data_IF_493703470741
#
_entry.id   IF_493703470741
#
_cell.length_a   1.000
_cell.length_b   1.000
_cell.length_c   1.000
_cell.angle_alpha   90.00
_cell.angle_beta   90.00
_cell.angle_gamma   90.00
#
_symmetry.space_group_name_H-M   'P 1'
#
loop_
_entity.id
_entity.type
_entity.pdbx_description
1 polymer ?
#
# COMPACT_ATOMS: atom_id res chain seq x y z
N UNK A 1 -57.27 1.04 -32.79
CA UNK A 1 -56.74 0.05 -32.28
C UNK A 1 -54.89 0.04 -32.27
N UNK A 2 -54.52 0.94 -31.37
CA UNK A 2 -53.08 1.24 -31.21
C UNK A 2 -52.07 -0.10 -31.52
N UNK A 3 -51.23 -0.71 -32.35
CA UNK A 3 -50.49 -1.69 -31.95
C UNK A 3 -49.84 -1.66 -30.92
N UNK A 4 -50.11 -2.69 -29.94
CA UNK A 4 -48.75 -2.75 -28.75
C UNK A 4 -47.56 -3.25 -29.28
N UNK A 5 -46.86 -2.35 -29.29
CA UNK A 5 -45.25 -2.33 -29.36
C UNK A 5 -45.33 -3.66 -28.35
N UNK A 6 -44.60 -4.76 -29.33
CA UNK A 6 -44.07 -5.89 -28.37
C UNK A 6 -42.79 -5.84 -28.52
N UNK A 7 -42.41 -5.06 -27.26
CA UNK A 7 -40.82 -5.04 -26.78
C UNK A 7 -39.71 -6.07 -27.58
N UNK A 8 -39.24 -6.04 -28.16
CA UNK A 8 -38.92 -7.42 -28.47
C UNK A 8 -37.82 -7.58 -27.54
N UNK A 9 -37.42 -9.11 -26.93
CA UNK A 9 -36.52 -8.98 -25.36
C UNK A 9 -35.55 -9.05 -26.20
N UNK A 10 -34.19 -8.07 -25.56
CA UNK A 10 -33.05 -7.51 -25.86
C UNK A 10 -32.33 -8.33 -24.85
N UNK A 11 -31.02 -9.16 -25.52
CA UNK A 11 -29.77 -9.51 -24.88
C UNK A 11 -28.59 -8.99 -25.18
N UNK A 12 -27.58 -8.96 -24.23
CA UNK A 12 -26.69 -8.48 -24.26
C UNK A 12 -25.24 -9.37 -25.25
N UNK A 13 -25.16 -9.36 -26.02
CA UNK A 13 -23.82 -10.22 -26.81
C UNK A 13 -22.04 -10.79 -25.98
N UNK A 14 -22.03 -11.71 -26.55
CA UNK A 14 -20.85 -11.91 -26.17
C UNK A 14 -19.32 -11.07 -26.16
N UNK A 15 -19.91 -10.36 -27.37
CA UNK A 15 -18.85 -9.33 -27.67
C UNK A 15 -18.75 -8.13 -26.27
N UNK A 16 -20.25 -7.51 -26.31
CA UNK A 16 -20.84 -6.68 -25.57
C UNK A 16 -20.25 -7.27 -23.88
N UNK A 17 -20.38 -8.13 -23.72
CA UNK A 17 -20.43 -8.25 -22.00
C UNK A 17 -18.32 -8.49 -22.27
N UNK A 18 -17.95 -8.80 -22.60
CA UNK A 18 -16.23 -8.94 -22.94
C UNK A 18 -15.51 -7.37 -22.59
N UNK A 19 -16.29 -6.50 -23.51
CA UNK A 19 -15.91 -5.38 -23.69
C UNK A 19 -15.84 -4.35 -21.74
N UNK A 20 -17.67 -5.07 -21.40
CA UNK A 20 -17.79 -4.52 -20.37
C UNK A 20 -17.14 -5.04 -18.75
N UNK A 21 -17.04 -5.86 -19.37
CA UNK A 21 -16.01 -6.65 -18.61
C UNK A 21 -14.96 -6.72 -18.05
N UNK A 22 -13.93 -6.40 -19.52
CA UNK A 22 -12.62 -5.86 -19.09
C UNK A 22 -12.71 -4.10 -18.80
N UNK A 23 -13.29 -3.90 -18.52
CA UNK A 23 -14.36 -2.41 -17.60
C UNK A 23 -14.12 -2.57 -16.34
N UNK A 24 -15.30 -3.06 -15.98
CA UNK A 24 -15.97 -2.78 -14.70
C UNK A 24 -15.61 -4.38 -13.55
N UNK A 25 -14.98 -5.36 -14.19
CA UNK A 25 -14.74 -6.91 -13.40
C UNK A 25 -15.57 -7.61 -13.37
N UNK A 26 -15.74 -8.88 -12.77
CA UNK A 26 -16.35 -9.77 -12.39
C UNK A 26 -17.67 -9.57 -12.06
N UNK A 27 -18.25 -8.67 -11.87
CA UNK A 27 -19.57 -8.54 -11.17
C UNK A 27 -20.30 -8.05 -12.09
N UNK A 28 -19.72 -7.44 -13.73
CA UNK A 28 -20.18 -6.70 -14.51
C UNK A 28 -20.68 -8.02 -15.26
N UNK A 29 -19.24 -8.73 -15.26
CA UNK A 29 -20.05 -10.21 -15.97
C UNK A 29 -21.23 -10.80 -15.59
N UNK A 30 -21.41 -10.93 -14.19
CA UNK A 30 -22.97 -11.41 -13.38
C UNK A 30 -23.86 -10.92 -14.01
N UNK A 31 -23.86 -9.77 -13.38
CA UNK A 31 -24.64 -8.73 -13.90
C UNK A 31 -25.36 -8.90 -15.86
N UNK A 32 -24.45 -8.46 -16.50
CA UNK A 32 -25.02 -8.42 -17.80
C UNK A 32 -25.84 -10.39 -18.08
N UNK A 33 -24.73 -10.95 -18.03
CA UNK A 33 -25.47 -12.55 -17.69
C UNK A 33 -26.57 -12.80 -17.04
N UNK A 34 -26.99 -11.92 -15.86
CA UNK A 34 -27.95 -12.36 -15.12
C UNK A 34 -29.33 -11.85 -15.77
N UNK A 35 -29.06 -10.06 -16.79
CA UNK A 35 -30.00 -9.54 -17.28
C UNK A 35 -30.44 -11.14 -18.66
N UNK A 36 -29.30 -11.54 -19.36
CA UNK A 36 -29.39 -12.46 -20.20
C UNK A 36 -30.65 -13.38 -19.94
N UNK A 37 -30.12 -14.17 -19.12
CA UNK A 37 -31.21 -15.33 -18.42
C UNK A 37 -32.05 -15.22 -18.20
N UNK A 38 -32.71 -13.98 -17.70
CA UNK A 38 -34.05 -13.39 -17.27
C UNK A 38 -34.67 -13.33 -18.19
N UNK A 39 -33.97 -12.25 -19.27
CA UNK A 39 -34.87 -12.37 -20.71
C UNK A 39 -35.03 -13.43 -21.20
N UNK A 40 -34.32 -14.81 -21.01
CA UNK A 40 -34.70 -16.33 -21.15
C UNK A 40 -35.94 -16.93 -20.59
N UNK A 41 -36.40 -16.78 -19.49
CA UNK A 41 -37.12 -17.08 -18.57
C UNK A 41 -36.29 -17.84 -17.66
N UNK A 42 -34.91 -17.84 -17.14
CA UNK A 42 -34.39 -18.68 -16.64
C UNK A 42 -33.98 -17.89 -15.47
N UNK A 43 -34.66 -17.76 -14.14
CA UNK A 43 -34.33 -16.75 -13.33
C UNK A 43 -33.00 -17.56 -12.22
N UNK A 44 -33.12 -19.10 -12.35
CA UNK A 44 -32.55 -19.97 -11.50
C UNK A 44 -31.06 -19.74 -11.50
N UNK A 45 -30.71 -19.36 -13.12
CA UNK A 45 -29.43 -19.08 -13.90
C UNK A 45 -29.35 -18.08 -13.77
N UNK A 46 -29.92 -17.19 -13.82
CA UNK A 46 -29.77 -15.92 -13.50
C UNK A 46 -29.23 -15.14 -11.98
N UNK A 47 -29.81 -15.83 -10.75
CA UNK A 47 -29.30 -15.83 -9.55
C UNK A 47 -27.93 -16.02 -9.19
N UNK A 48 -27.81 -17.34 -9.89
CA UNK A 48 -26.29 -18.10 -9.83
C UNK A 48 -25.30 -17.01 -10.32
N UNK A 49 -25.25 -16.71 -11.38
CA UNK A 49 -24.62 -15.56 -12.47
C UNK A 49 -24.54 -14.07 -11.78
N UNK A 50 -25.34 -13.93 -11.05
CA UNK A 50 -25.29 -12.85 -10.11
C UNK A 50 -23.95 -13.48 -8.61
N UNK A 51 -24.36 -14.18 -8.03
CA UNK A 51 -23.60 -14.54 -7.05
C UNK A 51 -22.31 -14.86 -7.20
N UNK A 52 -22.20 -15.70 -8.36
CA UNK A 52 -20.84 -16.04 -8.99
C UNK A 52 -19.62 -14.59 -9.23
N UNK A 53 -20.57 -13.61 -9.55
CA UNK A 53 -19.92 -12.54 -10.06
C UNK A 53 -19.21 -11.83 -9.12
N UNK A 54 -19.85 -11.59 -8.07
CA UNK A 54 -19.83 -11.28 -6.67
C UNK A 54 -18.45 -11.44 -6.31
N UNK A 55 -19.04 -13.08 -6.24
CA UNK A 55 -17.82 -13.89 -4.80
C UNK A 55 -16.74 -14.00 -5.91
N UNK A 56 -16.37 -13.79 -7.33
CA UNK A 56 -15.43 -13.40 -8.46
C UNK A 56 -14.83 -11.70 -7.91
N UNK A 57 -15.37 -11.03 -7.83
CA UNK A 57 -15.37 -9.81 -7.20
C UNK A 57 -14.39 -9.79 -6.17
N UNK A 58 -15.21 -10.27 -5.13
CA UNK A 58 -14.66 -10.65 -3.77
C UNK A 58 -13.30 -10.82 -4.17
N UNK A 59 -13.41 -12.63 -4.38
CA UNK A 59 -12.20 -13.13 -4.16
C UNK A 59 -10.62 -12.29 -4.77
N UNK A 60 -10.93 -11.74 -6.10
CA UNK A 60 -10.00 -10.85 -6.63
C UNK A 60 -9.43 -9.52 -5.71
N UNK A 61 -9.80 -9.13 -5.49
CA UNK A 61 -10.14 -7.85 -4.60
C UNK A 61 -9.75 -8.40 -3.31
N UNK A 62 -10.44 -9.05 -2.39
CA UNK A 62 -9.51 -9.76 -1.63
C UNK A 62 -8.30 -10.50 -1.64
N UNK A 63 -8.05 -11.25 -2.38
CA UNK A 63 -6.77 -12.16 -3.49
C UNK A 63 -5.45 -11.37 -2.99
N UNK A 64 -6.06 -9.50 -3.23
CA UNK A 64 -4.79 -8.60 -2.87
C UNK A 64 -4.13 -8.55 -1.85
N UNK A 65 -4.94 -8.46 -0.57
CA UNK A 65 -4.38 -8.32 0.74
C UNK A 65 -3.22 -8.98 1.61
N UNK A 66 -3.18 -10.41 0.58
CA UNK A 66 -2.62 -11.36 0.83
C UNK A 66 -1.38 -12.07 -0.26
N UNK A 67 -1.31 -11.13 -1.36
CA UNK A 67 0.08 -11.41 -2.21
C UNK A 67 1.03 -10.28 -1.71
N UNK A 68 2.41 -10.64 -1.38
CA UNK A 68 3.28 -10.23 -0.99
C UNK A 68 3.69 -8.96 -2.25
N UNK A 69 3.99 -7.59 -1.83
CA UNK A 69 4.24 -6.66 -2.57
C UNK A 69 5.26 -6.52 -4.03
N UNK A 70 6.20 -8.00 -3.36
CA UNK A 70 7.46 -8.07 -4.73
C UNK A 70 6.50 -8.94 -5.20
N UNK A 71 5.46 -9.44 -4.95
CA UNK A 71 5.03 -10.53 -6.28
C UNK A 71 3.90 -9.54 -7.31
N UNK A 72 3.01 -8.83 -6.92
CA UNK A 72 2.17 -8.12 -7.31
C UNK A 72 2.86 -7.12 -8.29
N UNK A 73 3.79 -6.21 -7.83
CA UNK A 73 4.73 -5.01 -8.69
C UNK A 73 5.17 -5.88 -10.15
N UNK A 74 5.24 -7.51 -10.52
CA UNK A 74 5.76 -8.58 -11.38
C UNK A 74 4.94 -8.75 -12.08
N UNK A 75 3.11 -8.61 -11.94
CA UNK A 75 2.29 -8.69 -12.52
C UNK A 75 1.81 -7.75 -13.60
N UNK A 76 2.08 -7.89 -14.96
CA UNK A 76 1.42 -6.88 -15.65
C UNK A 76 0.07 -6.16 -15.43
N UNK A 77 -0.12 -5.35 -15.13
CA UNK A 77 -1.72 -4.95 -14.66
C UNK A 77 -2.65 -4.93 -16.00
N UNK A 78 -2.22 -5.39 -17.40
CA UNK A 78 -3.44 -6.11 -18.21
C UNK A 78 -3.68 -7.35 -17.69
N UNK A 79 -2.95 -8.35 -16.99
CA UNK A 79 -2.87 -9.92 -17.06
C UNK A 79 -4.56 -10.37 -16.15
N UNK A 80 -4.85 -9.44 -14.98
CA UNK A 80 -5.78 -9.80 -14.57
C UNK A 80 -7.20 -9.37 -15.14
N UNK A 81 -7.39 -8.42 -15.60
CA UNK A 81 -8.39 -7.96 -17.04
C UNK A 81 -8.62 -8.97 -17.83
N UNK A 82 -7.20 -9.02 -18.79
CA UNK A 82 -7.54 -9.98 -19.74
C UNK A 82 -7.83 -11.34 -19.13
N UNK A 83 -7.80 -11.81 -18.36
CA UNK A 83 -8.01 -13.52 -17.48
C UNK A 83 -9.51 -13.61 -16.99
N UNK A 84 -9.68 -12.90 -16.33
CA UNK A 84 -11.72 -12.90 -16.22
C UNK A 84 -11.95 -12.05 -17.23
N UNK A 85 -11.51 -11.52 -18.14
CA UNK A 85 -12.40 -11.10 -19.39
C UNK A 85 -12.71 -12.70 -20.23
N UNK A 86 -11.50 -13.04 -20.33
CA UNK A 86 -11.30 -14.50 -21.30
C UNK A 86 -12.20 -15.97 -20.81
N UNK A 87 -12.14 -15.35 -19.38
CA UNK A 87 -12.95 -16.88 -18.39
C UNK A 87 -14.64 -16.43 -18.76
N UNK A 88 -14.63 -14.89 -18.60
CA UNK A 88 -16.16 -14.80 -18.90
C UNK A 88 -16.88 -14.68 -20.27
N UNK A 89 -16.00 -14.76 -21.39
CA UNK A 89 -16.21 -14.66 -22.39
C UNK A 89 -16.56 -16.41 -22.86
N UNK A 90 -15.84 -16.84 -21.94
CA UNK A 90 -15.90 -18.69 -21.97
C UNK A 90 -17.16 -18.95 -21.01
N UNK A 91 -17.38 -18.21 -20.28
CA UNK A 91 -18.59 -18.84 -19.70
C UNK A 91 -20.05 -18.43 -20.49
N UNK A 92 -20.12 -17.07 -20.82
CA UNK A 92 -21.28 -16.84 -22.07
C UNK A 92 -21.03 -17.89 -22.98
N UNK A 93 -19.56 -17.94 -23.37
CA UNK A 93 -20.57 -19.55 -24.77
C UNK A 93 -21.02 -20.66 -24.19
N UNK A 94 -20.28 -21.27 -23.26
CA UNK A 94 -20.56 -22.15 -22.84
C UNK A 94 -22.57 -21.69 -22.03
N UNK A 95 -22.95 -21.17 -21.32
CA UNK A 95 -24.05 -21.09 -20.89
C UNK A 95 -25.02 -20.33 -21.47
N UNK A 96 -25.06 -19.23 -22.16
CA UNK A 96 -25.75 -18.71 -23.29
C UNK A 96 -25.41 -18.49 -24.79
N UNK A 97 -24.78 -19.58 -25.36
CA UNK A 97 -24.28 -19.53 -26.79
C UNK A 97 -25.47 -19.94 -27.63
N UNK A 98 -26.19 -20.66 -27.43
CA UNK A 98 -27.43 -21.15 -28.00
C UNK A 98 -28.70 -20.13 -28.12
N UNK A 99 -29.26 -19.76 -26.68
CA UNK A 99 -29.92 -18.48 -26.68
C UNK A 99 -29.69 -17.65 -27.67
N UNK A 100 -28.31 -17.03 -27.76
CA UNK A 100 -28.01 -15.90 -28.16
C UNK A 100 -28.13 -16.39 -30.12
N UNK A 101 -27.65 -17.63 -30.00
CA UNK A 101 -27.07 -17.78 -31.38
C UNK A 101 -29.17 -17.89 -32.18
N UNK A 102 -29.55 -18.66 -31.59
CA UNK A 102 -31.24 -18.31 -31.94
C UNK A 102 -31.80 -16.79 -31.94
N UNK A 103 -31.25 -15.72 -31.15
CA UNK A 103 -31.91 -15.15 -31.04
C UNK A 103 -31.18 -14.04 -32.30
N UNK A 104 -29.82 -14.38 -32.98
CA UNK A 104 -29.48 -13.77 -34.30
C UNK A 104 -30.05 -14.18 -35.21
N UNK A 105 -30.38 -15.18 -35.12
CA UNK A 105 -30.63 -15.74 -36.65
C UNK A 105 -32.07 -15.64 -36.80
N UNK A 106 -33.07 -15.53 -35.26
CA UNK A 106 -34.42 -14.17 -35.79
C UNK A 106 -33.96 -13.15 -36.00
N UNK A 107 -32.81 -12.52 -36.22
CA UNK A 107 -32.96 -10.98 -36.35
C UNK A 107 -33.02 -9.66 -35.12
N UNK A 108 -33.03 -10.48 -33.92
CA UNK A 108 -32.83 -10.23 -32.50
C UNK A 108 -32.16 -9.08 -32.55
N UNK A 109 -32.39 -7.97 -31.76
CA UNK A 109 -31.95 -6.65 -31.39
C UNK A 109 -31.21 -7.06 -30.20
N UNK A 110 -29.53 -6.78 -29.73
CA UNK A 110 -29.19 -6.05 -28.92
C UNK A 110 -28.68 -5.41 -28.16
N UNK A 111 -28.77 -5.43 -27.23
CA UNK A 111 -28.23 -4.30 -26.25
C UNK A 111 -27.30 -3.50 -26.31
N UNK A 112 -26.65 -1.72 -26.48
CA UNK A 112 -25.67 -1.75 -27.21
C UNK A 112 -24.48 -1.63 -26.24
N UNK A 113 -23.27 -1.16 -26.77
CA UNK A 113 -22.19 -1.36 -25.79
C UNK A 113 -21.89 -0.24 -24.74
N UNK A 114 -22.45 1.02 -25.44
CA UNK A 114 -22.18 2.90 -24.42
C UNK A 114 -23.42 1.58 -23.08
N UNK A 115 -24.34 1.43 -23.39
CA UNK A 115 -25.42 1.29 -22.10
C UNK A 115 -24.64 0.12 -20.99
N UNK A 116 -23.51 -1.28 -21.95
CA UNK A 116 -23.04 -1.86 -21.17
C UNK A 116 -21.77 -1.14 -20.44
N UNK A 117 -21.27 -0.19 -21.10
CA UNK A 117 -19.94 0.73 -19.96
C UNK A 117 -20.63 1.42 -19.41
N UNK A 118 -21.62 1.64 -19.41
CA UNK A 118 -22.35 2.70 -18.47
C UNK A 118 -22.77 2.25 -16.83
N UNK A 119 -23.29 0.95 -17.34
CA UNK A 119 -23.54 -0.12 -16.16
C UNK A 119 -21.82 -0.63 -15.49
N UNK A 120 -20.84 -0.73 -16.30
CA UNK A 120 -19.91 -0.80 -15.53
C UNK A 120 -19.21 0.16 -14.93
N UNK A 121 -19.55 1.55 -15.34
CA UNK A 121 -19.01 2.82 -14.28
C UNK A 121 -19.70 2.96 -13.81
N UNK A 122 -20.98 2.37 -13.16
CA UNK A 122 -21.78 2.54 -11.83
C UNK A 122 -21.60 1.67 -11.17
N UNK A 123 -21.07 0.41 -11.60
CA UNK A 123 -19.95 -0.90 -10.41
C UNK A 123 -18.73 -0.30 -9.85
N UNK A 124 -17.89 0.35 -10.91
CA UNK A 124 -16.69 0.87 -10.24
C UNK A 124 -16.63 1.98 -9.45
N UNK A 125 -17.84 2.60 -9.47
CA UNK A 125 -18.00 3.91 -8.64
C UNK A 125 -18.04 4.05 -7.30
N UNK A 126 -18.55 2.76 -6.31
CA UNK A 126 -18.02 2.86 -5.03
C UNK A 126 -16.59 2.21 -4.55
N UNK A 127 -16.23 1.62 -5.24
CA UNK A 127 -14.45 1.29 -5.41
C UNK A 127 -13.72 2.75 -5.66
N UNK A 128 -13.60 3.28 -6.63
CA UNK A 128 -13.44 4.78 -6.61
C UNK A 128 -13.36 5.53 -5.32
N UNK A 129 -14.78 5.56 -5.25
CA UNK A 129 -15.21 6.23 -3.56
C UNK A 129 -14.57 5.58 -2.30
N UNK A 130 -14.45 4.49 -2.47
CA UNK A 130 -13.65 3.67 -0.93
C UNK A 130 -11.93 4.10 -1.18
N UNK A 131 -11.46 4.03 -2.39
CA UNK A 131 -10.03 4.36 -2.34
C UNK A 131 -9.64 6.03 -2.52
N UNK A 132 -10.67 6.72 -2.83
CA UNK A 132 -10.23 8.52 -2.26
C UNK A 132 -10.37 8.42 -0.62
N UNK A 133 -11.39 7.86 -0.07
CA UNK A 133 -11.46 7.69 1.26
C UNK A 133 -10.15 7.35 2.07
N UNK A 134 -10.03 5.77 1.44
CA UNK A 134 -8.49 5.39 1.72
C UNK A 134 -7.28 6.34 1.87
N UNK A 135 -7.44 6.83 0.67
CA UNK A 135 -6.23 7.61 0.14
C UNK A 135 -6.05 9.09 1.02
N UNK A 136 -7.35 9.92 1.93
CA UNK A 136 -7.63 10.98 2.59
C UNK A 136 -7.60 10.28 4.15
N UNK A 137 -7.52 9.29 4.55
CA UNK A 137 -7.62 8.45 6.11
C UNK A 137 -5.86 8.33 6.34
N UNK A 138 -5.43 7.83 5.23
CA UNK A 138 -3.43 7.74 5.51
C UNK A 138 -2.93 9.11 5.71
N UNK A 139 -1.83 9.06 5.90
CA UNK A 139 -0.77 10.21 6.29
C UNK A 139 -0.73 11.17 4.66
N UNK A 140 -0.56 12.48 4.94
CA UNK A 140 -0.40 13.24 3.63
C UNK A 140 0.59 13.00 2.86
N UNK A 141 0.94 12.94 1.73
CA UNK A 141 1.77 13.26 1.01
C UNK A 141 3.20 13.82 1.55
N UNK A 142 2.75 15.27 1.90
CA UNK A 142 3.29 16.54 2.97
C UNK A 142 4.18 15.96 3.70
N UNK A 143 3.20 15.13 4.77
CA UNK A 143 3.78 14.22 5.88
C UNK A 143 4.92 13.33 5.84
N UNK A 144 4.27 12.41 4.89
CA UNK A 144 5.37 11.18 4.65
C UNK A 144 6.60 11.96 3.29
N UNK A 145 6.66 13.38 2.87
CA UNK A 145 7.89 13.33 2.81
C UNK A 145 8.84 14.10 3.85
N UNK A 146 8.26 14.79 4.77
CA UNK A 146 9.00 15.60 5.66
C UNK A 146 9.22 14.49 6.77
N UNK A 147 8.84 13.13 6.69
CA UNK A 147 8.87 12.00 7.71
C UNK A 147 10.36 11.72 6.64
N UNK A 148 9.99 11.40 5.53
CA UNK A 148 11.80 10.79 5.01
C UNK A 148 12.80 11.75 4.87
N UNK A 149 12.65 13.30 4.74
CA UNK A 149 13.55 14.23 4.83
C UNK A 149 14.17 14.02 6.06
N UNK A 150 13.39 13.84 7.10
CA UNK A 150 14.13 13.73 8.63
C UNK A 150 14.46 12.82 8.99
N UNK A 151 14.23 11.38 8.70
CA UNK A 151 14.93 10.24 9.10
C UNK A 151 16.53 10.25 7.63
N UNK A 152 16.24 10.99 6.60
CA UNK A 152 18.00 10.73 5.63
C UNK A 152 18.79 11.97 6.23
N UNK A 153 18.17 12.97 7.41
CA UNK A 153 19.19 13.86 7.86
C UNK A 153 19.54 13.55 9.13
N UNK A 154 18.56 12.62 9.54
CA UNK A 154 19.08 11.46 11.21
C UNK A 154 20.34 10.89 11.00
N UNK A 155 19.98 10.23 9.41
CA UNK A 155 21.68 9.18 9.34
C UNK A 155 22.55 10.07 9.09
N UNK A 156 22.28 10.68 8.11
CA UNK A 156 23.30 11.69 8.12
C UNK A 156 24.22 11.89 9.08
N UNK A 157 23.81 12.80 9.93
CA UNK A 157 24.12 13.42 11.23
C UNK A 157 24.71 12.05 11.92
N UNK A 158 24.00 10.75 12.29
CA UNK A 158 24.36 9.70 12.69
C UNK A 158 25.74 9.18 12.03
N UNK A 159 26.09 8.85 10.75
CA UNK A 159 27.23 8.50 9.91
C UNK A 159 28.50 9.78 10.48
N UNK A 160 28.32 11.19 10.74
CA UNK A 160 28.99 12.04 10.89
C UNK A 160 29.52 12.14 12.09
N UNK A 161 28.56 11.82 13.20
CA UNK A 161 29.08 11.73 14.24
C UNK A 161 29.75 10.85 14.84
N UNK A 162 29.36 9.14 14.19
CA UNK A 162 29.84 8.09 14.15
C UNK A 162 31.61 8.00 14.09
N UNK A 163 31.71 8.85 13.02
CA UNK A 163 33.39 9.57 12.96
C UNK A 163 34.28 9.32 14.08
N UNK A 164 34.12 9.12 15.31
CA UNK A 164 34.11 9.24 16.54
C UNK A 164 34.91 8.13 16.86
N UNK A 165 34.46 6.97 16.50
CA UNK A 165 35.10 5.74 16.43
C UNK A 165 36.77 5.61 15.97
N UNK A 166 36.61 5.55 14.52
CA UNK A 166 38.08 5.51 14.11
C UNK A 166 38.94 6.64 14.56
N UNK A 167 38.67 7.50 15.03
CA UNK A 167 39.20 9.06 15.73
C UNK A 167 39.93 7.73 17.06
N UNK A 168 39.37 7.25 17.90
CA UNK A 168 39.44 6.88 19.62
C UNK A 168 40.67 5.90 18.99
N UNK A 169 40.42 5.09 18.09
CA UNK A 169 41.70 4.04 17.46
C UNK A 169 42.89 4.70 17.46
N UNK A 170 42.95 5.83 16.98
CA UNK A 170 44.24 6.86 16.63
C UNK A 170 44.84 7.35 17.87
N UNK A 171 43.77 7.73 19.21
CA UNK A 171 44.55 7.52 20.53
C UNK A 171 44.50 9.31 20.36
N UNK A 172 44.69 10.46 19.79
CA UNK A 172 44.78 11.93 19.82
C UNK A 172 43.95 12.76 20.57
N UNK A 173 43.67 12.48 22.03
CA UNK A 173 43.03 12.62 23.05
C UNK A 173 42.27 14.18 22.69
N UNK A 174 43.31 14.96 22.09
CA UNK A 174 42.64 16.33 21.97
C UNK A 174 41.72 16.39 20.60
N UNK A 175 42.06 15.41 19.31
CA UNK A 175 41.65 15.49 18.58
C UNK A 175 39.71 15.41 18.94
N UNK A 176 40.36 13.86 19.92
CA UNK A 176 38.89 13.38 20.55
C UNK A 176 38.34 14.14 20.76
N UNK A 177 38.07 15.11 21.60
CA UNK A 177 38.18 16.10 22.88
C UNK A 177 37.43 16.91 21.59
N UNK A 178 38.42 17.98 21.04
CA UNK A 178 37.68 18.95 19.86
C UNK A 178 36.47 18.20 19.23
N UNK A 179 36.58 17.14 18.57
CA UNK A 179 35.38 16.60 17.86
C UNK A 179 34.48 16.07 18.57
N UNK A 180 33.93 15.74 19.69
CA UNK A 180 33.36 15.54 20.52
C UNK A 180 32.60 16.81 20.56
N UNK A 181 32.93 17.98 21.24
CA UNK A 181 32.51 19.00 21.45
C UNK A 181 32.05 19.90 20.24
N UNK A 182 32.89 20.05 19.18
CA UNK A 182 32.36 20.36 18.12
C UNK A 182 31.34 19.97 17.03
N UNK A 183 31.13 18.90 17.01
CA UNK A 183 30.71 18.22 16.07
C UNK A 183 29.67 16.75 16.46
N UNK A 184 30.54 16.29 17.26
CA UNK A 184 29.78 14.76 17.85
C UNK A 184 28.45 15.13 18.44
N UNK A 185 28.45 15.65 19.66
CA UNK A 185 27.36 16.11 20.53
C UNK A 185 26.45 16.79 19.33
N UNK A 186 26.41 18.21 19.18
CA UNK A 186 25.72 19.21 18.27
C UNK A 186 25.69 17.84 17.53
N UNK A 187 25.87 17.44 16.54
CA UNK A 187 24.99 16.60 15.53
C UNK A 187 23.86 15.27 16.23
N UNK A 188 24.46 14.92 17.31
CA UNK A 188 23.03 13.79 18.31
C UNK A 188 22.25 14.88 19.04
N UNK A 189 22.70 16.08 19.42
CA UNK A 189 21.52 16.82 19.97
C UNK A 189 20.49 17.70 18.43
N UNK A 190 21.02 17.55 17.48
CA UNK A 190 20.39 17.83 16.04
C UNK A 190 19.39 16.49 16.49
N UNK A 191 19.70 15.48 16.14
CA UNK A 191 19.10 14.36 16.07
C UNK A 191 17.57 14.50 17.15
N UNK A 192 17.95 14.22 18.10
CA UNK A 192 16.80 14.55 19.26
C UNK A 192 15.85 15.47 18.49
N UNK A 193 16.29 16.83 18.63
CA UNK A 193 15.64 17.75 17.97
C UNK A 193 14.61 17.35 16.57
N UNK A 194 15.03 16.60 15.85
CA UNK A 194 14.44 16.24 14.28
C UNK A 194 13.31 14.93 15.11
N UNK A 195 13.54 14.09 15.76
CA UNK A 195 12.74 13.11 16.46
C UNK A 195 11.55 14.14 17.14
N UNK A 196 11.74 14.81 18.16
CA UNK A 196 10.76 15.55 18.83
C UNK A 196 9.92 16.09 17.72
N UNK A 197 10.29 17.11 16.42
CA UNK A 197 9.68 17.65 15.31
C UNK A 197 8.71 16.47 14.62
N UNK A 198 9.14 15.32 14.55
CA UNK A 198 8.57 14.61 14.10
C UNK A 198 7.01 13.85 14.99
N UNK A 199 7.34 13.85 16.47
CA UNK A 199 6.61 13.45 17.45
C UNK A 199 5.09 14.55 17.28
N UNK A 200 5.08 15.54 16.76
CA UNK A 200 4.45 16.72 16.52
C UNK A 200 3.93 16.61 15.79
N UNK A 201 3.73 15.28 14.41
CA UNK A 201 3.06 15.29 13.10
C UNK A 201 1.72 14.56 13.81
N UNK A 202 0.72 14.91 13.51
CA UNK A 202 -0.57 14.31 14.08
C UNK A 202 -1.46 13.67 13.25
N UNK A 203 -0.27 12.47 12.09
CA UNK A 203 -0.98 11.95 11.56
C UNK A 203 0.16 10.38 11.67
N UNK A 204 0.81 10.40 12.23
CA UNK A 204 1.64 8.95 12.83
C UNK A 204 0.86 8.13 13.25
N UNK A 205 1.51 7.04 12.57
CA UNK A 205 0.86 5.54 12.80
C UNK A 205 0.94 5.11 14.60
N UNK A 206 0.64 4.02 14.92
CA UNK A 206 1.65 3.39 16.54
C UNK A 206 2.71 3.07 15.95
N UNK A 207 3.45 2.85 14.99
CA UNK A 207 4.68 1.84 14.14
C UNK A 207 5.29 3.35 14.62
N UNK A 208 5.26 4.46 13.42
CA UNK A 208 5.65 5.17 14.06
C UNK A 208 6.37 5.73 14.79
N UNK A 209 5.27 5.39 16.01
CA UNK A 209 5.74 6.69 17.54
C UNK A 209 6.59 5.47 17.96
N UNK A 210 6.32 4.10 18.06
CA UNK A 210 7.33 3.60 18.62
C UNK A 210 9.05 3.39 17.88
N UNK A 211 8.85 3.77 17.08
CA UNK A 211 10.26 3.47 16.14
C UNK A 211 10.71 5.14 16.56
N UNK A 212 9.96 6.25 16.81
CA UNK A 212 10.35 7.68 17.18
C UNK A 212 11.01 7.48 18.69
N UNK A 213 10.18 6.35 19.27
CA UNK A 213 10.96 6.48 20.67
C UNK A 213 12.70 5.65 21.19
N UNK A 214 11.76 4.77 20.10
CA UNK A 214 13.71 3.72 19.91
C UNK A 214 14.60 4.42 19.47
N UNK A 215 14.35 5.25 18.60
CA UNK A 215 15.38 6.27 17.90
C UNK A 215 15.89 7.32 19.58
N UNK A 216 14.83 7.73 19.67
CA UNK A 216 15.41 8.62 20.87
C UNK A 216 16.10 7.98 22.23
N UNK A 217 15.63 6.96 22.22
CA UNK A 217 17.07 6.13 23.68
C UNK A 217 17.61 5.54 22.70
N UNK A 218 18.03 5.62 21.64
CA UNK A 218 19.21 5.69 20.77
C UNK A 218 20.22 6.60 21.29
N UNK A 219 19.97 7.65 20.46
CA UNK A 219 20.38 9.01 20.90
C UNK A 219 21.30 9.25 22.25
N UNK A 220 20.17 9.14 23.27
CA UNK A 220 20.30 9.41 24.48
C UNK A 220 21.21 8.86 25.23
N UNK A 221 21.62 7.23 24.86
CA UNK A 221 22.46 6.33 24.94
C UNK A 221 23.96 7.21 24.52
N UNK A 222 23.98 7.53 23.01
CA UNK A 222 24.59 8.04 22.41
C UNK A 222 25.41 9.42 23.06
N UNK A 223 24.66 9.89 23.30
CA UNK A 223 24.90 11.69 24.22
C UNK A 223 25.89 11.19 25.42
N UNK A 224 25.44 10.29 26.16
CA UNK A 224 25.71 9.97 27.46
C UNK A 224 27.33 9.27 27.89
N UNK A 225 27.33 8.40 26.42
CA UNK A 225 28.71 7.84 26.09
C UNK A 225 29.64 8.98 25.71
N UNK A 226 28.90 10.13 24.37
CA UNK A 226 30.26 10.96 24.25
C UNK A 226 30.50 11.61 25.36
N UNK A 227 29.79 12.36 26.15
CA UNK A 227 29.83 12.98 28.07
C UNK A 227 31.03 12.48 28.31
N UNK A 228 30.66 10.97 28.73
CA UNK A 228 31.59 10.63 29.55
C UNK A 228 33.15 10.09 29.26
N UNK A 229 33.19 9.93 27.34
CA UNK A 229 34.59 9.88 26.93
C UNK A 229 35.46 11.48 27.15
N UNK A 230 34.46 12.79 26.65
CA UNK A 230 34.74 13.91 27.26
C UNK A 230 35.85 13.78 28.30
N UNK A 231 34.61 13.17 29.45
CA UNK A 231 35.26 14.17 30.82
C UNK A 231 36.35 12.95 31.38
N UNK A 232 36.23 12.18 30.93
CA UNK A 232 37.76 10.82 31.08
C UNK A 232 38.96 11.72 30.26
N UNK A 233 38.79 12.00 28.89
CA UNK A 233 39.71 13.05 28.64
C UNK A 233 40.34 14.25 29.19
N UNK A 234 39.66 15.08 29.55
CA UNK A 234 39.29 16.73 30.69
C UNK A 234 40.21 15.59 31.61
N UNK A 235 39.78 14.89 31.89
CA UNK A 235 39.87 14.46 34.17
C UNK A 235 41.27 13.62 33.84
N UNK A 236 41.58 13.39 32.40
CA UNK A 236 42.63 12.55 32.71
C UNK A 236 42.46 11.07 33.36
N UNK A 237 41.11 10.53 33.21
CA UNK A 237 40.62 9.16 34.57
C UNK A 237 40.00 8.12 33.61
N UNK A 238 40.38 6.87 34.40
CA UNK A 238 39.54 6.05 33.86
C UNK A 238 38.38 5.66 34.67
N UNK A 239 37.67 6.86 35.67
CA UNK A 239 37.05 6.26 36.71
C UNK A 239 35.51 6.09 35.58
N UNK A 240 35.85 6.70 34.28
CA UNK A 240 34.37 6.28 34.04
C UNK A 240 34.02 5.16 32.43
N UNK A 241 35.37 4.38 32.44
CA UNK A 241 35.02 3.17 31.46
C UNK A 241 34.09 2.22 31.65
N UNK A 242 34.19 1.85 32.95
CA UNK A 242 32.84 0.89 33.74
C UNK A 242 31.33 1.65 33.17
N UNK A 243 31.27 2.51 33.14
CA UNK A 243 30.07 3.22 32.67
C UNK A 243 30.16 2.84 31.49
N UNK A 244 31.00 3.55 30.56
CA UNK A 244 30.86 3.67 29.28
C UNK A 244 30.41 2.30 28.40
N UNK A 245 31.53 1.35 29.06
CA UNK A 245 31.02 -0.07 28.99
C UNK A 245 29.50 -0.88 29.60
N UNK A 246 29.10 0.15 30.44
CA UNK A 246 27.87 -0.36 30.63
C UNK A 246 26.88 0.22 29.61
N UNK A 247 26.94 1.09 29.34
CA UNK A 247 26.12 2.12 28.56
C UNK A 247 26.53 1.25 27.03
N UNK A 248 27.56 1.34 26.65
CA UNK A 248 27.63 0.58 25.30
C UNK A 248 26.97 -0.69 25.23
N UNK A 249 26.94 -1.62 26.13
CA UNK A 249 26.17 -2.77 26.51
C UNK A 249 24.60 -2.68 25.75
N UNK A 250 24.34 -1.64 26.64
CA UNK A 250 22.96 -1.36 26.88
C UNK A 250 22.61 -1.04 25.00
N UNK A 251 23.01 -0.19 24.67
CA UNK A 251 23.58 0.22 23.06
C UNK A 251 23.18 -0.57 22.31
N UNK A 252 24.21 -1.74 22.54
CA UNK A 252 23.90 -3.26 21.75
C UNK A 252 23.01 -4.32 21.55
N UNK A 253 22.09 -4.46 23.19
CA UNK A 253 20.89 -4.48 23.43
C UNK A 253 19.72 -4.27 22.59
N UNK A 254 19.88 -2.53 22.41
CA UNK A 254 18.97 -1.70 21.83
C UNK A 254 18.87 -2.42 20.52
N UNK A 255 20.62 -1.87 19.28
CA UNK A 255 20.42 -2.43 18.18
C UNK A 255 19.92 -3.74 18.17
N UNK A 256 20.03 -4.86 18.97
CA UNK A 256 20.02 -5.78 18.46
C UNK A 256 17.99 -6.18 18.66
N UNK A 257 17.44 -5.49 19.59
CA UNK A 257 15.98 -5.68 19.34
C UNK A 257 15.43 -4.64 18.80
N UNK A 258 16.05 -3.89 18.16
CA UNK A 258 15.32 -2.69 17.15
C UNK A 258 15.01 -3.01 15.84
#
# INVERSE_FOLDING_TARGET
>A
MEPILETQTKYYNAKTISIATFIGGPLVTGLLMRRNFRNAGDDSSASRALLLGILATVLIFGSVFYLPEAFVDKIPKSIIPAAYTLLASLLVKKYQGEVLETHEEQGGKYYSVWRAIGISLLCIAPFIVALVIALQAGPSLKDSNLYNDAIDRFTQNEEEALALYPLLEQGNERVIAVFIEDKGLPLWKENLTILQNMEALTTLSDEHTEQIKSLREYCELRIQIYELIHKAILEQSDQYDSKIDELNKKLEIHLENG
#
